data_IF_110152215804
#
_entry.id   IF_110152215804
#
_cell.length_a   1.000
_cell.length_b   1.000
_cell.length_c   1.000
_cell.angle_alpha   90.00
_cell.angle_beta   90.00
_cell.angle_gamma   90.00
#
_symmetry.space_group_name_H-M   'P 1'
#
loop_
_entity.id
_entity.type
_entity.pdbx_description
1 polymer ?
#
# COMPACT_ATOMS: atom_id res chain seq x y z
N UNK A 1 -6.17 4.24 55.67
CA UNK A 1 -6.16 3.28 56.56
C UNK A 1 -7.27 2.76 57.02
N UNK A 2 -8.19 1.60 56.23
CA UNK A 2 -9.45 1.27 56.84
C UNK A 2 -9.63 0.09 55.80
N UNK A 3 -9.84 -1.01 55.65
CA UNK A 3 -9.69 -2.48 54.97
C UNK A 3 -10.96 -2.92 54.64
N UNK A 4 -10.09 -3.54 53.00
CA UNK A 4 -10.47 -4.79 52.45
C UNK A 4 -12.02 -5.76 52.78
N UNK A 5 -13.01 -5.75 51.34
CA UNK A 5 -13.79 -6.84 51.38
C UNK A 5 -13.23 -7.18 50.22
N UNK A 6 -13.00 -8.92 50.51
CA UNK A 6 -12.65 -9.71 49.31
C UNK A 6 -13.91 -10.93 49.24
N UNK A 7 -14.45 -11.19 48.60
CA UNK A 7 -15.30 -12.68 48.22
C UNK A 7 -15.30 -13.08 47.05
N UNK A 8 -14.57 -13.90 46.70
CA UNK A 8 -14.57 -15.12 46.25
C UNK A 8 -15.61 -15.75 46.21
N UNK A 9 -16.18 -16.57 45.46
CA UNK A 9 -16.76 -18.14 46.04
C UNK A 9 -16.93 -19.07 44.50
N UNK A 10 -17.01 -20.33 44.81
CA UNK A 10 -16.60 -21.26 43.63
C UNK A 10 -17.79 -22.18 43.41
N UNK A 11 -17.90 -22.49 42.16
CA UNK A 11 -17.87 -22.84 41.46
C UNK A 11 -18.91 -24.64 42.19
N UNK A 12 -20.06 -24.95 41.72
CA UNK A 12 -20.65 -26.03 41.93
C UNK A 12 -20.61 -27.12 40.50
N UNK A 13 -19.93 -28.19 40.71
CA UNK A 13 -20.11 -29.49 39.53
C UNK A 13 -21.05 -30.31 39.74
N UNK A 14 -21.81 -30.66 38.51
CA UNK A 14 -22.76 -31.50 38.95
C UNK A 14 -22.12 -32.78 38.08
N UNK A 15 -22.33 -34.26 38.92
CA UNK A 15 -22.05 -34.97 38.42
C UNK A 15 -23.12 -35.67 37.27
N UNK A 16 -23.06 -36.69 36.36
CA UNK A 16 -23.90 -37.32 35.48
C UNK A 16 -23.36 -39.21 35.71
N UNK A 17 -24.31 -39.80 36.26
CA UNK A 17 -24.37 -41.11 35.92
C UNK A 17 -24.47 -41.64 35.07
N UNK A 18 -23.79 -42.94 34.92
CA UNK A 18 -24.50 -43.92 34.00
C UNK A 18 -25.34 -44.70 33.57
N UNK A 19 -26.29 -45.56 33.02
CA UNK A 19 -27.00 -46.40 33.68
C UNK A 19 -27.07 -47.67 32.31
N UNK A 20 -27.33 -48.52 32.28
CA UNK A 20 -27.26 -49.65 31.24
C UNK A 20 -28.75 -50.39 30.62
N UNK A 21 -28.34 -50.82 29.39
CA UNK A 21 -30.33 -51.47 29.15
C UNK A 21 -29.78 -52.03 27.93
N UNK A 22 -29.82 -53.51 27.81
CA UNK A 22 -29.68 -54.34 26.49
C UNK A 22 -30.42 -55.14 26.39
N UNK A 23 -31.08 -55.06 24.97
CA UNK A 23 -32.46 -56.10 25.16
C UNK A 23 -32.27 -56.52 23.33
N UNK A 24 -32.22 -57.95 23.27
CA UNK A 24 -31.76 -58.72 21.49
C UNK A 24 -32.92 -58.85 20.75
N UNK A 25 -32.98 -59.07 19.49
CA UNK A 25 -33.09 -60.51 18.61
C UNK A 25 -33.11 -60.66 16.97
N UNK A 26 -32.13 -61.09 16.40
CA UNK A 26 -32.98 -61.61 15.17
C UNK A 26 -33.26 -60.93 13.65
N UNK A 27 -32.44 -60.45 12.28
CA UNK A 27 -33.01 -61.86 11.32
C UNK A 27 -31.97 -61.60 10.19
N UNK A 28 -31.05 -62.50 10.12
CA UNK A 28 -31.15 -62.78 8.41
C UNK A 28 -30.27 -61.71 7.93
N UNK A 29 -29.04 -62.49 6.86
CA UNK A 29 -28.95 -62.16 5.56
C UNK A 29 -26.82 -61.46 5.53
N UNK A 30 -26.58 -62.50 4.99
CA UNK A 30 -25.42 -62.29 4.79
C UNK A 30 -25.09 -62.19 3.53
N UNK A 31 -24.51 -60.52 3.64
CA UNK A 31 -23.52 -59.56 2.48
C UNK A 31 -22.54 -59.27 2.76
N UNK A 32 -21.22 -59.94 2.07
CA UNK A 32 -20.17 -59.00 2.31
C UNK A 32 -20.11 -58.10 2.33
N UNK A 33 -19.14 -57.53 3.19
CA UNK A 33 -19.04 -55.77 3.41
C UNK A 33 -17.95 -55.53 2.21
N UNK A 34 -18.80 -54.13 2.03
CA UNK A 34 -17.75 -53.13 1.23
C UNK A 34 -16.48 -53.07 1.45
N UNK A 35 -15.31 -53.62 1.01
CA UNK A 35 -14.08 -53.44 1.60
C UNK A 35 -13.94 -51.58 1.42
N UNK A 36 -12.95 -51.24 2.82
CA UNK A 36 -13.23 -49.97 3.05
C UNK A 36 -11.96 -49.28 1.84
N UNK A 37 -12.18 -48.50 0.85
CA UNK A 37 -11.59 -47.57 -0.27
C UNK A 37 -10.46 -47.27 0.92
N UNK A 38 -9.30 -47.95 0.07
CA UNK A 38 -7.94 -47.50 0.25
C UNK A 38 -7.17 -46.37 -0.46
N UNK A 39 -7.84 -45.52 0.15
CA UNK A 39 -7.24 -43.85 -0.57
C UNK A 39 -7.54 -42.80 0.47
N UNK A 40 -7.50 -42.94 1.53
CA UNK A 40 -7.07 -41.73 2.45
C UNK A 40 -5.53 -42.42 2.63
N UNK A 41 -4.68 -42.06 2.31
CA UNK A 41 -3.14 -41.65 2.95
C UNK A 41 -3.34 -40.02 2.96
N UNK A 42 -3.02 -39.54 4.08
CA UNK A 42 -2.70 -38.65 4.83
C UNK A 42 -2.30 -37.42 3.80
N UNK A 43 -3.31 -36.25 3.67
CA UNK A 43 -3.27 -35.40 3.36
C UNK A 43 -2.45 -34.42 4.41
N UNK A 44 -1.64 -35.03 5.53
CA UNK A 44 -0.99 -33.82 6.05
C UNK A 44 -1.68 -32.47 6.10
N UNK A 45 -1.78 -32.28 7.32
CA UNK A 45 -2.34 -31.45 8.20
C UNK A 45 -0.95 -30.32 8.55
N UNK A 46 -0.56 -30.17 7.61
CA UNK A 46 0.71 -28.99 7.83
C UNK A 46 0.83 -27.58 7.33
N UNK A 47 -0.55 -27.42 6.51
CA UNK A 47 -0.28 -26.28 5.86
C UNK A 47 -0.41 -25.29 7.31
N UNK A 48 0.21 -24.90 8.22
CA UNK A 48 0.10 -23.38 9.04
C UNK A 48 -0.04 -22.07 7.62
N UNK A 49 -0.81 -22.14 6.72
CA UNK A 49 -1.06 -21.22 5.98
C UNK A 49 -0.62 -19.90 6.03
N UNK A 50 0.97 -19.79 5.36
CA UNK A 50 1.42 -18.46 5.91
C UNK A 50 1.04 -17.23 6.22
N UNK A 51 1.51 -16.54 6.85
CA UNK A 51 0.78 -15.11 6.90
C UNK A 51 1.02 -14.48 5.93
N UNK A 52 -0.41 -14.02 5.71
CA UNK A 52 -0.15 -12.88 3.89
C UNK A 52 0.90 -11.95 4.00
N UNK A 53 1.12 -11.51 2.54
CA UNK A 53 2.00 -10.09 2.82
C UNK A 53 1.74 -9.00 2.36
N UNK A 54 1.04 -8.26 2.44
CA UNK A 54 0.15 -6.80 1.44
C UNK A 54 0.99 -5.44 2.01
N UNK A 55 1.47 -5.02 0.90
CA UNK A 55 2.31 -3.69 0.65
C UNK A 55 0.79 -2.96 0.51
N UNK A 56 0.99 -2.61 2.12
CA UNK A 56 0.39 -0.84 2.13
C UNK A 56 1.24 0.65 1.57
N UNK A 57 0.23 1.07 -0.14
CA UNK A 57 0.96 2.09 -0.86
C UNK A 57 -0.44 3.32 -0.60
N UNK A 58 0.20 4.32 0.23
CA UNK A 58 -0.75 5.33 0.92
C UNK A 58 -0.70 6.63 -0.68
N UNK A 59 -1.36 6.91 -1.20
CA UNK A 59 -1.55 8.47 -1.65
C UNK A 59 -2.63 9.25 -2.05
N UNK A 60 -2.61 10.51 -2.24
CA UNK A 60 -3.68 11.54 -2.23
C UNK A 60 -4.55 11.32 -3.55
N UNK A 61 -3.47 10.99 -4.52
CA UNK A 61 -4.15 10.63 -5.91
C UNK A 61 -5.11 11.57 -6.29
N UNK A 62 -4.37 12.38 -6.60
CA UNK A 62 -5.36 13.73 -7.15
C UNK A 62 -5.26 14.54 -8.25
N UNK A 63 -5.46 14.15 -9.29
CA UNK A 63 -5.16 12.17 -9.28
C UNK A 63 -3.98 10.78 -9.82
N UNK A 64 -4.74 9.92 -9.22
CA UNK A 64 -3.12 9.35 -10.08
C UNK A 64 -2.65 9.20 -11.12
N UNK A 65 -1.04 9.49 -11.33
CA UNK A 65 0.00 9.40 -12.24
C UNK A 65 0.18 8.21 -13.00
N UNK A 66 0.34 8.30 -14.50
CA UNK A 66 1.07 6.79 -14.96
C UNK A 66 2.09 5.89 -14.47
N UNK A 67 2.43 5.85 -15.89
CA UNK A 67 4.13 4.88 -15.54
C UNK A 67 5.30 5.80 -14.57
N UNK A 68 5.16 7.42 -15.33
CA UNK A 68 6.27 8.04 -14.97
C UNK A 68 6.17 8.14 -13.31
N UNK A 69 5.00 7.60 -12.53
CA UNK A 69 4.53 7.89 -10.97
C UNK A 69 4.12 6.78 -10.26
N UNK A 70 2.71 7.43 -9.90
CA UNK A 70 2.16 6.36 -8.96
C UNK A 70 1.49 4.95 -9.53
N UNK A 71 1.83 4.51 -11.26
CA UNK A 71 1.56 3.13 -11.59
C UNK A 71 3.02 3.05 -11.64
N UNK A 72 3.94 3.35 -12.35
CA UNK A 72 5.20 2.78 -11.97
C UNK A 72 5.76 2.09 -10.52
N UNK A 73 5.59 2.84 -9.24
CA UNK A 73 5.85 2.68 -8.43
C UNK A 73 4.88 1.27 -7.76
N UNK A 74 3.60 0.92 -8.11
CA UNK A 74 2.66 0.12 -7.86
C UNK A 74 3.20 -0.91 -8.55
N UNK A 75 3.41 -0.96 -9.78
CA UNK A 75 3.80 -2.23 -10.76
C UNK A 75 5.25 -2.52 -10.26
N UNK A 76 5.87 -1.40 -9.87
CA UNK A 76 7.06 -2.29 -9.38
C UNK A 76 7.09 -2.68 -7.95
N UNK A 77 6.39 -2.50 -7.17
CA UNK A 77 5.83 -3.39 -5.60
C UNK A 77 5.48 -4.22 -6.15
N UNK A 78 4.21 -4.92 -7.30
CA UNK A 78 3.79 -5.75 -7.49
C UNK A 78 4.82 -6.89 -7.85
N UNK A 79 5.80 -6.30 -8.80
CA UNK A 79 7.18 -7.14 -9.81
C UNK A 79 7.89 -8.13 -9.13
N UNK A 80 8.16 -7.36 -7.24
CA UNK A 80 9.39 -7.76 -6.00
C UNK A 80 8.79 -9.26 -5.85
N UNK A 81 7.75 -9.65 -6.24
CA UNK A 81 7.11 -11.10 -5.77
C UNK A 81 7.27 -11.35 -3.88
N UNK A 82 7.64 -10.12 -3.53
CA UNK A 82 7.25 -10.06 -1.86
C UNK A 82 5.71 -10.26 -1.41
N UNK A 83 4.78 -9.73 -1.86
CA UNK A 83 3.75 -9.64 -1.70
C UNK A 83 2.94 -10.20 -2.22
N UNK A 84 1.59 -11.00 -1.62
CA UNK A 84 0.67 -11.57 -2.20
C UNK A 84 -0.38 -10.18 -2.78
N UNK A 85 -0.07 -9.04 -1.98
CA UNK A 85 -1.25 -7.63 -2.85
C UNK A 85 -0.12 -6.68 -2.36
N UNK A 86 -0.97 -5.33 -3.20
CA UNK A 86 -0.14 -4.34 -3.53
C UNK A 86 -1.51 -3.41 -2.92
N UNK A 87 -2.17 -2.79 -1.93
CA UNK A 87 -3.32 -2.25 -1.20
C UNK A 87 -3.20 -1.19 -1.79
N UNK A 88 -3.28 -0.74 -2.91
CA UNK A 88 -3.59 1.03 -2.74
C UNK A 88 -4.84 1.76 -1.67
N UNK A 89 -4.05 2.98 -1.14
CA UNK A 89 -5.05 3.48 0.00
C UNK A 89 -4.72 4.60 -0.71
N UNK A 90 -6.18 5.60 -1.25
CA UNK A 90 -6.30 6.87 -1.57
C UNK A 90 -6.58 7.82 -0.22
N UNK A 91 -6.41 9.04 -0.06
CA UNK A 91 -6.29 9.26 1.71
C UNK A 91 -7.56 9.94 1.65
N UNK A 92 -8.33 9.67 2.22
CA UNK A 92 -9.85 9.76 2.51
C UNK A 92 -10.29 11.12 2.83
N UNK A 93 -9.06 11.84 4.01
CA UNK A 93 -9.06 13.63 3.94
C UNK A 93 -7.71 14.14 3.96
N UNK A 94 -7.14 14.63 3.56
CA UNK A 94 -5.56 15.30 3.71
C UNK A 94 -5.49 15.60 4.91
N UNK A 95 -4.54 15.90 5.44
CA UNK A 95 -4.33 16.25 6.97
C UNK A 95 -4.11 17.88 7.00
N UNK A 96 -3.47 18.42 5.91
CA UNK A 96 -3.41 19.96 5.63
C UNK A 96 -4.75 20.21 5.38
N UNK A 97 -4.77 21.37 5.71
CA UNK A 97 -6.47 21.97 5.95
C UNK A 97 -6.60 22.83 4.51
N UNK A 98 -5.19 23.31 3.76
CA UNK A 98 -5.33 24.01 2.64
C UNK A 98 -5.27 23.41 1.46
N UNK A 99 -4.89 21.62 1.53
CA UNK A 99 -4.98 21.28 0.59
C UNK A 99 -6.51 20.24 0.69
N UNK A 100 -6.79 20.47 2.02
CA UNK A 100 -8.60 19.67 1.77
C UNK A 100 -9.24 21.01 1.29
N UNK A 101 -9.22 21.94 1.17
CA UNK A 101 -10.37 22.26 0.17
C UNK A 101 -10.09 22.40 -1.22
N UNK A 102 -9.02 22.28 -1.69
CA UNK A 102 -9.06 21.89 -3.04
C UNK A 102 -8.81 20.47 -3.89
N UNK A 103 -9.01 19.42 -2.98
CA UNK A 103 -8.60 17.98 -3.00
C UNK A 103 -10.25 17.38 -3.78
N UNK A 104 -9.78 17.07 -5.15
CA UNK A 104 -11.33 16.19 -6.00
C UNK A 104 -12.08 15.53 -4.70
N UNK A 105 -12.99 15.47 -4.94
CA UNK A 105 -13.98 14.63 -4.16
C UNK A 105 -13.16 12.97 -4.12
N UNK A 106 -13.81 12.42 -3.08
CA UNK A 106 -12.88 11.31 -2.45
C UNK A 106 -13.50 10.07 -3.29
N UNK A 107 -14.67 9.85 -3.71
CA UNK A 107 -15.13 9.32 -5.03
C UNK A 107 -14.72 9.08 -6.16
N UNK A 108 -14.32 10.61 -6.53
CA UNK A 108 -13.92 10.60 -7.98
C UNK A 108 -12.21 10.15 -8.13
N UNK A 109 -11.29 10.32 -7.02
CA UNK A 109 -10.05 9.87 -7.00
C UNK A 109 -10.06 8.40 -6.59
N UNK A 110 -10.89 7.50 -5.68
CA UNK A 110 -10.76 6.29 -5.92
C UNK A 110 -11.07 5.78 -7.29
N UNK A 111 -12.13 6.44 -8.02
CA UNK A 111 -12.64 5.57 -8.99
C UNK A 111 -11.65 5.62 -9.95
N UNK A 112 -11.19 6.95 -10.00
CA UNK A 112 -9.47 7.10 -11.25
C UNK A 112 -8.34 5.99 -10.65
N UNK A 113 -8.14 5.88 -9.50
CA UNK A 113 -7.45 5.00 -8.74
C UNK A 113 -7.83 3.32 -9.02
N UNK A 114 -8.90 2.78 -9.49
CA UNK A 114 -9.75 1.70 -9.74
C UNK A 114 -8.97 1.84 -11.21
N UNK A 115 -9.39 2.70 -12.50
CA UNK A 115 -9.08 2.12 -13.60
C UNK A 115 -7.99 2.57 -13.86
N UNK A 116 -6.38 2.92 -12.89
CA UNK A 116 -5.36 2.90 -13.16
C UNK A 116 -4.71 1.92 -12.81
N UNK A 117 -5.27 0.98 -11.56
CA UNK A 117 -4.51 0.43 -10.97
C UNK A 117 -5.11 -0.69 -10.70
N UNK A 118 -6.37 -1.35 -11.13
CA UNK A 118 -6.72 -2.44 -11.04
C UNK A 118 -7.36 -3.06 -12.45
N UNK A 119 -7.38 -1.53 -13.60
CA UNK A 119 -7.77 -2.03 -15.01
C UNK A 119 -5.60 -2.13 -15.40
N UNK A 120 -5.10 -1.21 -15.58
CA UNK A 120 -3.53 -1.24 -16.17
C UNK A 120 -2.69 -1.81 -15.66
N UNK A 121 -2.71 -2.00 -14.31
CA UNK A 121 -1.40 -3.34 -13.88
C UNK A 121 -1.75 -4.81 -14.56
N UNK A 122 -2.96 -5.03 -14.35
CA UNK A 122 -3.34 -6.87 -14.76
C UNK A 122 -3.43 -6.59 -16.34
N UNK A 123 -3.42 -5.21 -17.31
CA UNK A 123 -3.24 -5.63 -18.52
C UNK A 123 -1.73 -5.78 -18.60
N UNK A 124 -0.68 -4.87 -17.99
CA UNK A 124 0.40 -4.68 -18.50
C UNK A 124 1.69 -6.23 -18.14
N UNK A 125 0.77 -7.13 -16.93
CA UNK A 125 1.19 -8.00 -16.57
C UNK A 125 1.23 -9.49 -17.09
N UNK A 126 0.30 -9.28 -18.20
CA UNK A 126 -0.29 -10.73 -18.38
C UNK A 126 0.46 -11.43 -19.22
N UNK A 127 1.68 -11.25 -19.50
CA UNK A 127 2.41 -12.22 -20.72
C UNK A 127 3.31 -12.94 -20.01
N UNK A 128 2.96 -13.58 -19.00
CA UNK A 128 4.19 -14.87 -18.45
C UNK A 128 2.52 -15.58 -17.63
N UNK A 129 2.65 -16.89 -17.86
CA UNK A 129 1.89 -18.14 -17.08
C UNK A 129 2.32 -18.62 -16.17
N UNK A 130 2.05 -17.97 -14.91
CA UNK A 130 2.48 -18.68 -13.36
C UNK A 130 1.67 -18.53 -12.53
N UNK A 131 1.15 -19.08 -11.61
CA UNK A 131 0.18 -18.99 -10.65
C UNK A 131 0.75 -18.56 -9.09
N UNK A 132 1.37 -17.44 -9.50
CA UNK A 132 1.41 -16.59 -8.01
C UNK A 132 1.69 -15.10 -8.16
N UNK A 133 0.86 -14.19 -9.18
CA UNK A 133 1.01 -12.85 -9.23
C UNK A 133 0.39 -12.60 -7.93
N UNK A 134 0.92 -11.31 -7.40
CA UNK A 134 0.70 -10.09 -6.09
C UNK A 134 -0.58 -9.51 -7.21
N UNK A 135 -1.47 -9.43 -6.34
CA UNK A 135 -2.66 -8.44 -6.76
C UNK A 135 -2.34 -7.32 -6.19
N UNK A 136 -2.84 -6.38 -7.26
CA UNK A 136 -2.99 -4.83 -6.98
C UNK A 136 -4.88 -4.65 -6.82
N UNK A 137 -5.01 -3.64 -5.60
CA UNK A 137 -6.43 -3.50 -5.20
C UNK A 137 -6.61 -2.00 -5.41
N UNK A 138 -7.80 -1.30 -4.77
CA UNK A 138 -7.91 -0.17 -3.99
C UNK A 138 -8.74 -0.48 -3.49
N UNK A 139 -8.42 0.24 -2.55
CA UNK A 139 -8.85 -0.02 -0.62
C UNK A 139 -9.52 1.30 0.15
N UNK A 140 -10.96 1.38 0.10
CA UNK A 140 -11.70 2.56 1.06
C UNK A 140 -11.31 2.53 2.43
N UNK A 141 -10.28 1.68 2.75
CA UNK A 141 -9.79 1.54 4.33
C UNK A 141 -10.09 2.81 4.84
N UNK A 142 -9.33 3.88 4.49
CA UNK A 142 -9.43 5.11 4.78
C UNK A 142 -10.45 5.74 5.41
N UNK A 143 -11.53 5.38 4.11
CA UNK A 143 -12.94 6.35 4.48
C UNK A 143 -13.41 5.11 6.09
N UNK A 144 -13.57 4.04 5.57
CA UNK A 144 -14.01 3.02 6.34
C UNK A 144 -13.60 3.45 8.07
N UNK A 145 -12.45 3.62 7.95
CA UNK A 145 -11.58 3.86 9.15
C UNK A 145 -12.21 5.32 9.84
N UNK A 146 -12.51 6.34 9.21
CA UNK A 146 -13.51 7.68 9.52
C UNK A 146 -14.39 7.97 10.01
N UNK A 147 -14.88 6.70 9.38
CA UNK A 147 -16.49 6.45 9.48
C UNK A 147 -17.11 5.66 11.02
N UNK A 148 -16.19 4.68 10.98
CA UNK A 148 -15.78 3.73 12.55
C UNK A 148 -15.53 4.92 13.54
N UNK A 149 -14.33 5.89 13.14
CA UNK A 149 -14.36 6.33 13.81
C UNK A 149 -15.42 7.67 14.83
N UNK A 150 -15.97 8.32 13.77
CA UNK A 150 -17.31 8.94 13.71
C UNK A 150 -18.15 8.04 14.56
N UNK A 151 -18.52 6.59 14.05
CA UNK A 151 -19.76 5.85 15.08
C UNK A 151 -19.57 5.92 16.32
N UNK A 152 -18.36 5.82 16.47
CA UNK A 152 -18.24 5.28 17.72
C UNK A 152 -17.93 6.30 18.93
N UNK A 153 -18.46 7.73 18.91
CA UNK A 153 -18.46 8.83 19.51
C UNK A 153 -20.46 8.56 20.03
N UNK A 154 -20.52 8.70 21.00
CA UNK A 154 -21.86 8.47 21.98
C UNK A 154 -22.50 10.45 22.23
N UNK A 155 -20.79 10.67 21.98
CA UNK A 155 -21.23 12.40 22.77
C UNK A 155 -21.07 13.35 21.33
N UNK A 156 -22.20 14.29 21.09
CA UNK A 156 -22.40 15.26 19.96
C UNK A 156 -21.55 16.75 20.11
N UNK A 157 -20.89 16.63 21.45
CA UNK A 157 -20.62 18.25 21.54
C UNK A 157 -18.71 17.66 21.11
N UNK A 158 -18.35 16.77 21.50
CA UNK A 158 -16.59 16.24 21.14
C UNK A 158 -16.98 15.63 19.90
N UNK A 159 -17.27 16.98 18.41
CA UNK A 159 -17.13 16.96 17.18
C UNK A 159 -15.68 18.01 16.71
N UNK A 160 -14.81 17.74 17.64
CA UNK A 160 -13.69 18.53 17.22
C UNK A 160 -13.08 17.79 16.32
N UNK A 161 -12.26 18.11 15.05
CA UNK A 161 -12.29 17.96 13.83
C UNK A 161 -11.31 16.48 14.58
N UNK A 162 -11.61 15.52 13.98
CA UNK A 162 -11.46 13.98 14.22
C UNK A 162 -10.15 13.95 12.86
N UNK A 163 -9.03 13.74 13.83
CA UNK A 163 -7.87 13.95 13.09
C UNK A 163 -7.11 12.46 13.29
N UNK A 164 -7.78 11.36 12.34
CA UNK A 164 -7.11 10.06 11.90
C UNK A 164 -5.83 10.22 11.71
N UNK A 165 -5.30 9.16 12.00
CA UNK A 165 -3.24 9.65 11.60
C UNK A 165 -3.71 7.67 10.85
N UNK A 166 -2.59 7.22 10.26
CA UNK A 166 -1.95 6.41 9.49
C UNK A 166 -1.85 5.32 10.92
N UNK A 167 -1.45 5.86 11.88
CA UNK A 167 -1.92 4.87 12.96
C UNK A 167 -3.27 4.09 13.47
N UNK A 168 -4.06 4.80 13.69
CA UNK A 168 -5.47 4.43 13.88
C UNK A 168 -5.96 3.52 12.39
N UNK A 169 -5.74 3.44 11.12
CA UNK A 169 -6.02 2.90 10.17
C UNK A 169 -4.78 1.58 10.21
N UNK A 170 -3.57 1.62 10.41
CA UNK A 170 -3.48 0.51 11.10
C UNK A 170 -3.60 -0.27 11.97
N UNK A 171 -4.30 -0.07 12.85
CA UNK A 171 -4.55 -0.96 14.09
C UNK A 171 -5.97 -1.35 13.64
N UNK A 172 -7.02 -0.52 12.55
CA UNK A 172 -7.78 -1.04 12.63
C UNK A 172 -7.33 -2.21 11.39
N UNK A 173 -6.87 -2.04 10.61
CA UNK A 173 -6.24 -3.06 9.71
C UNK A 173 -5.57 -4.20 10.36
N UNK A 174 -5.05 -3.91 11.02
CA UNK A 174 -3.90 -5.34 12.01
C UNK A 174 -5.35 -6.02 12.85
N UNK A 175 -6.11 -5.48 13.07
CA UNK A 175 -7.13 -6.17 13.88
C UNK A 175 -8.21 -6.84 13.25
N UNK A 176 -8.40 -6.33 11.83
CA UNK A 176 -9.73 -7.15 11.23
C UNK A 176 -9.25 -8.19 10.05
N UNK A 177 -7.62 -7.82 10.13
CA UNK A 177 -6.76 -9.15 9.58
C UNK A 177 -5.64 -9.58 10.45
N UNK A 178 -5.89 -10.10 11.30
CA UNK A 178 -4.83 -10.81 12.24
C UNK A 178 -4.06 -11.67 12.02
N UNK A 179 -4.38 -12.09 10.31
CA UNK A 179 -3.12 -13.29 9.89
C UNK A 179 -2.26 -12.36 8.49
N UNK A 180 -2.50 -11.60 8.57
CA UNK A 180 -1.47 -10.39 7.31
C UNK A 180 -0.51 -9.87 8.36
N UNK A 181 0.55 -9.77 7.24
CA UNK A 181 1.69 -8.73 7.67
C UNK A 181 1.84 -7.40 6.73
N UNK A 182 1.67 -6.35 7.60
CA UNK A 182 1.40 -5.31 6.87
C UNK A 182 2.94 -4.76 6.63
N UNK A 183 3.42 -4.27 5.28
CA UNK A 183 4.38 -3.31 4.78
C UNK A 183 4.06 -2.10 4.66
N UNK A 184 4.67 -0.76 4.59
CA UNK A 184 4.39 0.17 4.45
C UNK A 184 4.95 1.00 3.54
N UNK A 185 4.31 1.09 1.83
CA UNK A 185 5.61 1.82 1.08
C UNK A 185 5.12 3.11 0.98
N UNK A 186 6.33 3.86 0.96
CA UNK A 186 6.35 5.67 1.04
C UNK A 186 7.31 6.20 -0.01
N UNK A 187 7.56 7.55 -0.74
CA UNK A 187 8.08 8.56 -1.07
C UNK A 187 9.56 8.65 0.02
N UNK A 188 10.50 8.91 -0.02
CA UNK A 188 11.48 9.24 1.36
C UNK A 188 11.22 10.92 1.63
N UNK A 189 10.58 11.65 0.83
CA UNK A 189 10.11 13.14 1.98
C UNK A 189 9.16 12.39 2.72
N UNK A 190 8.56 11.40 2.80
CA UNK A 190 6.98 11.12 3.61
C UNK A 190 7.98 10.00 4.43
N UNK A 191 8.85 9.39 4.51
CA UNK A 191 9.34 8.49 4.74
C UNK A 191 10.34 9.52 6.05
N UNK A 192 10.84 10.42 5.39
CA UNK A 192 11.75 11.39 6.72
C UNK A 192 10.47 12.01 7.36
N UNK A 193 9.41 12.47 7.22
CA UNK A 193 8.31 12.74 7.88
C UNK A 193 7.70 12.32 9.18
N UNK A 194 7.34 10.75 8.69
CA UNK A 194 6.94 9.76 9.99
C UNK A 194 8.16 9.54 10.98
N UNK A 195 9.49 9.31 10.07
CA UNK A 195 11.10 9.04 10.86
C UNK A 195 11.11 10.12 11.49
N UNK A 196 11.06 11.33 11.51
CA UNK A 196 11.22 12.20 12.16
C UNK A 196 9.88 12.81 13.54
N UNK A 197 8.91 11.42 13.39
CA UNK A 197 8.36 11.78 14.78
C UNK A 197 7.02 12.99 14.27
N UNK A 198 6.53 13.06 12.87
CA UNK A 198 5.60 14.24 12.52
C UNK A 198 4.09 13.75 12.27
N UNK A 199 4.49 12.76 12.16
CA UNK A 199 3.13 11.77 12.44
C UNK A 199 2.39 11.59 13.93
N UNK A 200 1.68 11.23 14.12
CA UNK A 200 0.54 10.97 15.03
C UNK A 200 0.52 9.71 15.41
N UNK A 201 1.12 9.25 16.52
CA UNK A 201 1.90 8.19 17.37
C UNK A 201 2.52 7.19 15.95
N UNK A 202 3.88 7.89 15.84
CA UNK A 202 4.51 6.93 14.66
C UNK A 202 4.76 6.32 15.30
N UNK A 203 5.49 6.01 16.60
CA UNK A 203 6.16 4.92 16.99
C UNK A 203 5.38 3.91 16.90
N UNK A 204 3.85 3.87 16.72
CA UNK A 204 3.11 2.88 16.91
C UNK A 204 2.69 2.39 14.90
N UNK A 205 3.16 3.34 14.90
CA UNK A 205 3.02 3.30 13.00
C UNK A 205 3.99 2.17 12.52
N UNK A 206 5.58 2.03 12.84
CA UNK A 206 7.11 1.25 13.33
C UNK A 206 6.23 -0.04 13.48
N UNK A 207 5.61 -0.07 15.03
CA UNK A 207 5.49 -1.33 15.70
C UNK A 207 4.63 -1.91 14.78
N UNK A 208 3.13 -1.42 14.95
CA UNK A 208 2.39 -1.97 13.68
C UNK A 208 2.46 -2.43 12.60
N UNK A 209 3.33 -2.10 11.66
CA UNK A 209 3.85 -2.80 10.24
C UNK A 209 5.28 -3.51 11.14
N UNK A 210 5.50 -4.08 12.17
CA UNK A 210 6.95 -4.48 12.43
C UNK A 210 7.99 -3.84 11.94
N UNK A 211 8.09 -2.29 11.54
CA UNK A 211 9.25 -1.97 11.67
C UNK A 211 9.36 -2.14 9.57
N UNK A 212 8.13 -3.08 9.24
CA UNK A 212 8.60 -3.26 7.46
C UNK A 212 8.23 -2.10 6.45
N UNK A 213 9.07 -1.61 5.79
CA UNK A 213 8.89 -0.55 5.02
C UNK A 213 9.43 -0.32 3.41
N UNK A 214 9.25 -0.02 2.73
CA UNK A 214 9.72 -0.20 1.45
C UNK A 214 9.49 2.13 1.20
N UNK A 215 10.70 2.50 0.70
CA UNK A 215 11.06 3.68 0.84
C UNK A 215 11.69 4.00 -0.59
N UNK A 216 10.64 4.95 -1.34
CA UNK A 216 11.02 5.35 -2.91
C UNK A 216 12.04 6.38 -2.84
N UNK A 217 12.86 6.19 -3.59
CA UNK A 217 14.01 7.13 -3.45
C UNK A 217 13.34 8.18 -4.88
N UNK A 218 13.39 9.24 -5.08
CA UNK A 218 13.03 9.77 -6.56
C UNK A 218 14.45 11.18 -6.36
N UNK A 219 14.83 10.57 -7.86
CA UNK A 219 16.02 11.93 -8.36
C UNK A 219 15.37 13.29 -8.43
N UNK A 220 15.50 13.81 -7.54
CA UNK A 220 15.30 15.08 -7.96
C UNK A 220 16.65 15.80 -8.99
N UNK A 221 15.42 16.99 -10.06
CA UNK A 221 16.36 17.60 -10.87
C UNK A 221 17.07 18.39 -9.87
N UNK A 222 18.32 18.98 -10.20
CA UNK A 222 18.99 20.04 -9.52
C UNK A 222 17.97 21.02 -10.86
N UNK A 223 17.15 21.98 -9.74
CA UNK A 223 16.91 23.47 -10.59
C UNK A 223 18.48 24.12 -11.31
N UNK A 224 18.40 23.79 -12.15
CA UNK A 224 19.47 24.57 -12.95
C UNK A 224 19.32 26.38 -12.45
N UNK A 225 19.58 26.76 -11.42
CA UNK A 225 19.63 28.31 -11.72
C UNK A 225 20.34 28.92 -12.56
N UNK A 226 19.28 29.73 -13.76
CA UNK A 226 19.50 29.91 -14.76
C UNK A 226 21.25 30.69 -14.96
N UNK A 227 22.22 30.19 -15.39
CA UNK A 227 23.15 30.57 -15.85
C UNK A 227 22.92 30.89 -17.73
N UNK A 228 22.79 31.93 -17.84
CA UNK A 228 22.46 32.38 -19.40
C UNK A 228 23.69 31.72 -20.39
N UNK A 229 23.55 31.42 -22.02
CA UNK A 229 24.18 31.45 -22.49
C UNK A 229 24.30 29.76 -23.35
N UNK A 230 23.59 29.83 -24.63
CA UNK A 230 25.07 28.57 -25.38
C UNK A 230 23.61 27.33 -26.13
N UNK A 231 23.34 27.28 -26.94
CA UNK A 231 23.09 26.39 -27.79
C UNK A 231 23.91 25.17 -28.05
N UNK A 232 23.59 23.84 -28.38
CA UNK A 232 23.43 23.02 -29.51
C UNK A 232 23.33 22.02 -29.51
N UNK A 233 22.77 20.91 -30.28
CA UNK A 233 22.22 19.72 -30.66
C UNK A 233 22.98 18.58 -30.03
N UNK A 234 22.29 17.40 -29.44
CA UNK A 234 22.02 16.33 -31.10
C UNK A 234 21.78 14.46 -30.09
N UNK A 235 20.45 14.29 -29.97
CA UNK A 235 20.32 12.89 -30.98
C UNK A 235 21.12 11.73 -30.09
N UNK A 236 19.73 10.66 -30.26
CA UNK A 236 20.17 9.27 -30.38
C UNK A 236 20.97 8.09 -29.07
N UNK A 237 20.28 7.17 -29.71
CA UNK A 237 20.18 5.73 -28.78
C UNK A 237 19.92 5.32 -27.49
N UNK A 238 19.65 4.27 -26.96
CA UNK A 238 18.85 3.10 -28.10
C UNK A 238 18.33 2.33 -26.73
N UNK A 239 17.04 1.17 -27.54
CA UNK A 239 16.44 0.23 -27.12
C UNK A 239 16.97 -1.31 -27.33
N UNK A 240 17.12 -1.78 -25.95
CA UNK A 240 17.28 -3.33 -26.27
C UNK A 240 16.99 -3.94 -24.71
N UNK A 241 15.54 -4.73 -24.88
CA UNK A 241 15.82 -6.25 -24.38
C UNK A 241 15.53 -6.65 -22.65
N UNK A 242 14.40 -6.71 -22.56
CA UNK A 242 13.65 -7.13 -21.65
C UNK A 242 13.55 -8.74 -21.68
N UNK A 243 15.24 -9.29 -20.73
CA UNK A 243 15.16 -10.95 -20.61
C UNK A 243 16.65 -11.12 -19.88
N UNK A 244 16.33 -12.11 -18.15
CA UNK A 244 17.21 -12.41 -18.05
C UNK A 244 18.16 -11.62 -17.18
N UNK A 245 18.40 -11.55 -15.89
CA UNK A 245 19.30 -12.07 -15.11
C UNK A 245 19.61 -11.43 -13.40
N UNK A 246 18.11 -12.48 -12.85
CA UNK A 246 18.61 -12.59 -11.12
C UNK A 246 19.32 -13.83 -10.82
N UNK A 247 20.63 -12.96 -10.90
CA UNK A 247 21.34 -13.38 -9.82
C UNK A 247 22.68 -12.63 -10.09
N UNK A 248 22.97 -11.95 -8.99
CA UNK A 248 24.60 -11.28 -8.95
C UNK A 248 24.65 -9.39 -9.05
N UNK A 249 23.31 -9.07 -8.60
CA UNK A 249 23.66 -7.54 -8.81
C UNK A 249 24.06 -6.66 -7.23
N UNK A 250 24.82 -7.29 -7.04
CA UNK A 250 25.67 -6.52 -5.59
C UNK A 250 27.43 -6.06 -6.12
N UNK A 251 27.39 -5.87 -6.99
CA UNK A 251 29.09 -5.48 -7.61
C UNK A 251 29.22 -4.92 -8.74
N UNK A 252 28.47 -3.92 -9.42
CA UNK A 252 28.43 -3.41 -10.96
C UNK A 252 27.87 -2.04 -11.06
N UNK A 253 27.78 -1.21 -9.33
CA UNK A 253 26.77 -0.27 -9.75
C UNK A 253 28.08 0.72 -9.07
N UNK A 254 29.45 1.22 -9.13
CA UNK A 254 30.02 1.76 -8.79
C UNK A 254 31.05 2.53 -9.39
N UNK A 255 30.52 2.70 -11.10
CA UNK A 255 31.46 3.65 -12.11
C UNK A 255 30.71 4.59 -12.36
N UNK A 256 29.60 5.35 -12.12
CA UNK A 256 28.78 6.35 -12.78
C UNK A 256 27.65 7.32 -11.81
N UNK A 257 27.93 6.99 -10.66
CA UNK A 257 27.11 8.05 -9.53
C UNK A 257 28.13 8.87 -8.87
N UNK A 258 29.14 9.66 -9.34
CA UNK A 258 29.51 10.31 -8.56
C UNK A 258 29.17 12.17 -8.59
N UNK A 259 28.24 12.21 -8.95
CA UNK A 259 28.00 13.71 -8.96
C UNK A 259 26.68 14.27 -8.30
N UNK A 260 25.51 13.59 -8.24
CA UNK A 260 24.44 13.77 -7.20
C UNK A 260 24.08 13.48 -6.09
N UNK A 261 24.18 14.65 -5.08
CA UNK A 261 24.14 14.47 -3.54
C UNK A 261 23.00 15.31 -3.79
N UNK A 262 21.60 14.63 -2.91
CA UNK A 262 20.97 14.67 -2.33
C UNK A 262 20.99 15.25 -0.63
N UNK A 263 20.39 16.21 -0.84
CA UNK A 263 20.58 17.30 0.47
C UNK A 263 19.75 16.70 1.45
N UNK A 264 18.95 15.80 1.32
CA UNK A 264 18.38 14.62 2.44
C UNK A 264 18.93 13.34 2.28
N UNK A 265 20.10 12.80 1.98
CA UNK A 265 20.43 12.00 2.18
C UNK A 265 21.23 11.37 3.20
N UNK A 266 21.73 12.22 3.86
CA UNK A 266 22.74 12.19 5.56
C UNK A 266 21.22 12.12 6.19
N UNK A 267 20.40 12.58 6.28
CA UNK A 267 19.41 12.88 7.15
C UNK A 267 18.36 11.72 6.56
N UNK A 268 18.52 11.06 5.60
CA UNK A 268 17.50 9.74 5.22
C UNK A 268 18.10 8.41 5.98
N UNK A 269 19.61 8.45 5.93
CA UNK A 269 20.52 7.23 6.14
C UNK A 269 20.28 7.26 7.36
N UNK A 270 20.57 8.35 8.18
CA UNK A 270 20.12 8.39 9.59
C UNK A 270 18.74 7.85 10.28
N UNK A 271 18.27 8.48 9.87
CA UNK A 271 16.44 8.00 10.09
C UNK A 271 16.42 6.60 9.68
N UNK A 272 16.85 6.03 8.53
CA UNK A 272 17.08 4.48 8.18
C UNK A 272 17.61 3.46 9.44
N UNK A 273 18.85 4.24 9.93
CA UNK A 273 19.63 3.53 11.03
C UNK A 273 18.59 3.73 12.21
N UNK A 274 18.39 4.54 12.45
CA UNK A 274 17.05 4.58 13.87
C UNK A 274 16.52 3.60 14.37
N UNK A 275 15.37 3.80 12.57
CA UNK A 275 14.74 2.47 13.06
C UNK A 275 14.60 1.34 11.96
N UNK A 276 15.90 0.93 11.41
CA UNK A 276 15.94 -0.14 11.28
C UNK A 276 16.37 -1.49 11.89
N UNK A 277 15.37 -2.20 11.74
CA UNK A 277 15.64 -4.07 12.43
C UNK A 277 16.03 -4.46 11.48
N UNK A 278 17.62 -5.71 12.14
CA UNK A 278 18.26 -6.07 10.98
C UNK A 278 17.97 -8.18 11.80
N UNK A 279 17.69 -8.57 11.08
CA UNK A 279 17.02 -9.98 11.58
C UNK A 279 18.48 -10.58 11.67
N UNK A 280 18.79 -10.97 13.04
CA UNK A 280 20.05 -11.66 13.39
C UNK A 280 20.86 -13.16 12.73
N UNK A 281 19.68 -13.47 12.46
CA UNK A 281 19.93 -14.97 11.39
C UNK A 281 19.97 -14.67 9.98
N UNK A 282 18.89 -14.07 9.31
CA UNK A 282 19.17 -13.78 7.74
C UNK A 282 19.85 -12.69 7.02
N UNK A 283 20.13 -11.81 8.19
CA UNK A 283 20.72 -10.39 8.03
C UNK A 283 19.46 -9.41 7.40
N UNK A 284 18.74 -9.95 7.14
CA UNK A 284 17.47 -8.87 6.16
C UNK A 284 17.22 -7.50 7.36
N UNK A 285 16.99 -6.76 6.23
CA UNK A 285 16.64 -5.79 6.75
C UNK A 285 15.28 -5.36 6.64
N UNK A 286 14.65 -4.69 7.73
CA UNK A 286 13.04 -4.56 8.23
C UNK A 286 12.54 -3.45 7.15
N UNK A 287 13.55 -2.20 6.49
CA UNK A 287 13.66 -0.94 5.49
C UNK A 287 14.25 -1.02 4.78
N UNK A 288 13.51 -1.34 3.49
CA UNK A 288 13.92 -1.27 2.50
C UNK A 288 14.25 -0.05 1.26
N UNK A 289 15.15 0.81 0.99
CA UNK A 289 15.28 2.30 0.12
C UNK A 289 15.39 1.39 -1.31
N UNK A 290 14.74 2.09 -2.34
CA UNK A 290 14.27 1.44 -3.70
C UNK A 290 14.64 2.91 -4.43
N UNK A 291 15.15 2.61 -5.80
CA UNK A 291 15.19 3.89 -6.77
C UNK A 291 14.67 2.90 -7.90
N UNK A 292 13.63 3.15 -8.35
CA UNK A 292 13.30 3.30 -9.90
C UNK A 292 14.04 4.04 -11.12
N UNK A 293 14.91 3.19 -11.56
CA UNK A 293 16.06 3.97 -12.55
C UNK A 293 15.51 4.70 -13.92
N UNK A 294 14.49 3.82 -14.41
CA UNK A 294 14.10 3.83 -15.98
C UNK A 294 12.59 4.43 -16.19
N UNK A 295 11.90 4.15 -14.70
CA UNK A 295 10.55 4.22 -14.84
C UNK A 295 9.95 5.83 -14.36
N UNK A 296 10.61 5.89 -13.47
CA UNK A 296 9.94 7.19 -13.10
C UNK A 296 10.34 8.71 -13.63
N UNK A 297 9.75 9.20 -14.13
CA UNK A 297 9.86 10.77 -14.49
C UNK A 297 9.49 11.59 -13.85
N UNK A 298 9.04 12.97 -13.86
CA UNK A 298 8.95 13.99 -13.05
C UNK A 298 7.70 14.53 -12.32
N UNK A 299 6.96 13.63 -13.23
CA UNK A 299 5.34 13.38 -13.33
C UNK A 299 4.63 13.74 -11.63
N UNK A 300 3.54 14.90 -11.90
CA UNK A 300 2.75 14.88 -10.13
C UNK A 300 1.65 15.38 -10.69
N UNK A 301 0.96 14.49 -9.72
CA UNK A 301 -0.38 14.93 -9.78
C UNK A 301 -0.70 16.78 -9.94
N UNK A 302 0.28 17.36 -8.94
CA UNK A 302 -0.12 19.10 -9.44
C UNK A 302 0.27 19.35 -10.68
N UNK A 303 1.20 18.93 -11.43
CA UNK A 303 1.24 19.39 -12.62
C UNK A 303 0.40 18.59 -13.74
N UNK A 304 -0.37 18.01 -13.83
CA UNK A 304 -1.66 16.98 -14.37
C UNK A 304 -3.03 17.86 -13.84
N UNK A 305 -3.04 18.30 -12.59
CA UNK A 305 -4.03 19.38 -12.59
C UNK A 305 -4.21 20.30 -13.42
N UNK A 306 -2.82 20.78 -13.92
CA UNK A 306 -2.97 22.29 -14.11
C UNK A 306 -2.59 22.10 -15.66
N UNK A 307 -2.58 21.00 -16.04
CA UNK A 307 -2.61 20.61 -17.70
C UNK A 307 -3.94 20.80 -18.59
N UNK A 308 -3.82 21.93 -19.26
CA UNK A 308 -4.57 22.14 -20.49
C UNK A 308 -4.71 21.47 -22.22
N UNK A 309 -3.49 20.98 -22.06
CA UNK A 309 -3.08 20.15 -23.40
C UNK A 309 -3.54 19.28 -23.45
N UNK A 310 -4.55 18.27 -23.74
CA UNK A 310 -4.43 16.93 -23.91
C UNK A 310 -3.68 16.13 -24.24
N UNK A 311 -2.27 16.44 -25.34
CA UNK A 311 -1.58 15.68 -25.64
C UNK A 311 -0.35 15.55 -24.49
N UNK A 312 -0.32 16.61 -23.95
CA UNK A 312 0.68 16.72 -22.67
C UNK A 312 -0.13 15.73 -21.59
N UNK A 313 -1.28 15.79 -21.41
CA UNK A 313 -1.64 15.28 -20.59
C UNK A 313 -1.87 13.60 -20.27
N UNK A 314 -1.28 12.93 -22.00
CA UNK A 314 -1.59 11.39 -22.09
C UNK A 314 0.16 11.24 -22.23
N UNK A 315 0.85 11.99 -21.43
CA UNK A 315 2.27 11.62 -21.15
C UNK A 315 2.25 11.72 -19.34
N UNK A 316 1.32 11.86 -18.88
CA UNK A 316 1.04 12.17 -17.49
C UNK A 316 -0.05 10.72 -16.76
N UNK A 317 -0.46 10.68 -17.57
CA UNK A 317 -1.53 9.93 -17.29
C UNK A 317 -2.09 8.65 -18.14
N UNK A 318 -3.03 7.81 -17.38
CA UNK A 318 -3.67 6.66 -18.49
C UNK A 318 -4.63 7.01 -19.16
N UNK A 319 -5.18 6.35 -20.39
CA UNK A 319 -6.05 7.27 -21.01
C UNK A 319 -7.67 7.19 -20.14
N UNK A 320 -7.31 5.82 -19.45
CA UNK A 320 -9.07 5.79 -18.86
C UNK A 320 -8.95 6.69 -17.67
N UNK A 321 -7.95 7.37 -17.45
CA UNK A 321 -7.88 8.60 -16.30
C UNK A 321 -8.01 9.72 -17.13
N UNK A 322 -7.87 10.31 -18.21
CA UNK A 322 -8.52 11.18 -18.97
C UNK A 322 -9.54 11.04 -19.53
N UNK A 323 -9.74 9.84 -19.71
CA UNK A 323 -11.43 10.34 -20.15
C UNK A 323 -12.63 10.72 -19.67
N UNK A 324 -12.02 9.98 -18.06
CA UNK A 324 -13.04 10.45 -16.68
C UNK A 324 -12.82 11.68 -16.13
N UNK A 325 -11.40 12.11 -16.35
CA UNK A 325 -11.15 13.57 -16.25
C UNK A 325 -11.96 14.61 -16.97
N UNK A 326 -12.27 13.66 -18.42
CA UNK A 326 -13.29 14.71 -19.01
C UNK A 326 -14.26 14.51 -19.12
N UNK A 327 -15.23 13.38 -18.98
CA UNK A 327 -16.52 13.22 -18.68
C UNK A 327 -16.91 13.91 -17.19
N UNK A 328 -16.02 13.77 -16.18
CA UNK A 328 -16.02 14.47 -15.05
C UNK A 328 -16.24 15.83 -15.15
N UNK A 329 -15.93 16.52 -16.11
CA UNK A 329 -15.25 18.15 -16.10
C UNK A 329 -14.15 18.03 -14.61
N UNK A 330 -13.05 17.84 -14.76
CA UNK A 330 -12.43 17.58 -13.43
C UNK A 330 -11.33 18.62 -13.59
N UNK A 331 -10.25 19.03 -12.72
CA UNK A 331 -9.30 20.16 -12.81
C UNK A 331 -9.62 21.01 -13.89
N UNK A 332 -8.22 21.81 -14.84
CA UNK A 332 -8.68 22.32 -15.91
C UNK A 332 -9.55 22.48 -16.96
N UNK A 333 -9.93 20.93 -17.14
CA UNK A 333 -11.06 21.17 -18.09
C UNK A 333 -12.72 20.88 -17.16
N UNK A 334 -12.81 21.84 -15.95
CA UNK A 334 -13.89 22.26 -15.05
C UNK A 334 -14.38 23.67 -16.10
N UNK A 335 -15.56 23.60 -16.01
CA UNK A 335 -16.31 24.77 -17.25
C UNK A 335 -16.12 26.39 -16.40
N UNK A 336 -15.17 26.41 -15.60
CA UNK A 336 -15.38 27.63 -14.69
C UNK A 336 -13.74 28.33 -14.70
N UNK A 337 -13.45 28.47 -16.31
CA UNK A 337 -12.54 29.69 -16.66
C UNK A 337 -13.03 30.41 -17.06
N UNK A 338 -14.54 30.46 -18.12
CA UNK A 338 -14.67 31.76 -18.61
C UNK A 338 -15.08 32.72 -17.70
N UNK A 339 -15.10 32.91 -16.29
CA UNK A 339 -15.65 34.02 -15.73
C UNK A 339 -14.50 34.75 -15.62
N UNK A 340 -12.88 34.94 -15.65
CA UNK A 340 -12.24 35.35 -15.15
C UNK A 340 -11.32 36.31 -15.69
N UNK A 341 -11.61 36.37 -17.17
CA UNK A 341 -11.18 37.37 -18.29
C UNK A 341 -12.53 38.28 -18.52
N UNK A 342 -13.44 38.59 -17.83
CA UNK A 342 -14.63 39.82 -18.00
C UNK A 342 -14.77 40.39 -16.94
N UNK A 343 -13.56 40.95 -16.39
CA UNK A 343 -14.29 41.76 -14.79
C UNK A 343 -12.73 42.91 -15.03
#
# INVERSE_FOLDING_TARGET
>A
MMPIANRQLTRQLVQMKPGRGVTTMSHRGQQPPPQPNSSSLHHSNNDRSRRRQVCLFGLSADPPTGIGGHLGMAQYLASLLLFDEVRILPVYRHMYSTKRKNQTPFHHRVQMCKLVFENDVDNNCISSSSSSRCRVVVSEAERICHERHNMNRLDADQKSIINIGTADLLDMLTTDEPNVDFTLALGSDTFIDVASGRWKRTEDVFKLVGHRMVVFRRKKRRSVVGGNGGATTSAEETNNGYAAAATSAAADISMVEKNTTYEDDELLQDLITKWQIINPTTHSTSIHVVCIPTTLTDVSSSAVRQCTNLQELKEMVSQSVIDYVVEHKLYAFSEHQEEKEGR
#
